data_IF_696661668163
#
_entry.id   IF_696661668163
#
_cell.length_a   1.000
_cell.length_b   1.000
_cell.length_c   1.000
_cell.angle_alpha   90.00
_cell.angle_beta   90.00
_cell.angle_gamma   90.00
#
_symmetry.space_group_name_H-M   'P 1'
#
loop_
_entity.id
_entity.type
_entity.pdbx_description
1 polymer ?
#
# COMPACT_ATOMS: atom_id res chain seq x y z
N UNK A 1 -0.84 -14.43 -9.61
CA UNK A 1 -1.59 -15.45 -8.37
C UNK A 1 -1.70 -14.21 -6.72
N UNK A 2 -0.95 -13.41 -6.67
CA UNK A 2 -1.00 -12.43 -5.53
C UNK A 2 -1.99 -11.52 -5.40
N UNK A 3 -2.63 -10.73 -6.48
CA UNK A 3 -3.57 -10.28 -6.78
C UNK A 3 -4.88 -10.58 -6.97
N UNK A 4 -5.00 -11.87 -7.22
CA UNK A 4 -6.37 -12.48 -6.70
C UNK A 4 -6.92 -12.84 -5.89
N UNK A 5 -5.82 -12.56 -4.64
CA UNK A 5 -6.15 -13.10 -3.03
C UNK A 5 -7.39 -11.40 -2.64
N UNK A 6 -6.82 -10.36 -2.88
CA UNK A 6 -7.08 -9.25 -2.95
C UNK A 6 -7.84 -8.55 -3.63
N UNK A 7 -8.61 -9.53 -4.54
CA UNK A 7 -9.47 -9.63 -5.34
C UNK A 7 -10.83 -9.71 -5.26
N UNK A 8 -11.21 -10.43 -3.76
CA UNK A 8 -11.87 -11.36 -3.28
C UNK A 8 -12.87 -10.16 -2.47
N UNK A 9 -14.00 -10.44 -2.08
CA UNK A 9 -14.84 -9.44 -1.88
C UNK A 9 -15.14 -9.19 -0.30
N UNK A 10 -14.54 -10.65 0.41
CA UNK A 10 -14.67 -10.84 1.59
C UNK A 10 -13.23 -11.00 2.22
N UNK A 11 -13.12 -10.51 3.49
CA UNK A 11 -11.92 -11.15 4.36
C UNK A 11 -11.72 -12.85 4.51
N UNK A 12 -13.03 -13.95 4.72
CA UNK A 12 -13.14 -14.79 4.49
C UNK A 12 -12.70 -15.48 3.20
N UNK A 13 -12.99 -15.26 1.96
CA UNK A 13 -12.58 -15.53 0.87
C UNK A 13 -11.18 -15.27 0.16
N UNK A 14 -11.02 -14.40 0.98
CA UNK A 14 -9.16 -13.71 0.71
C UNK A 14 -8.71 -14.73 1.54
N UNK A 15 -8.96 -14.95 2.65
CA UNK A 15 -8.03 -15.83 3.26
C UNK A 15 -8.06 -17.21 2.95
N UNK A 16 -8.62 -17.82 1.84
CA UNK A 16 -9.30 -19.51 1.44
C UNK A 16 -8.31 -18.92 0.17
N UNK A 17 -8.56 -18.18 -0.42
CA UNK A 17 -7.88 -17.86 -1.37
C UNK A 17 -6.09 -17.96 -1.15
N UNK A 18 -5.93 -17.06 -0.31
CA UNK A 18 -4.57 -16.97 0.29
C UNK A 18 -3.90 -18.36 0.47
N UNK A 19 -4.67 -19.11 1.52
CA UNK A 19 -4.19 -20.78 1.64
C UNK A 19 -3.98 -21.29 0.08
N UNK A 20 -4.74 -21.48 -1.16
CA UNK A 20 -4.56 -21.94 -1.87
C UNK A 20 -3.90 -21.46 -2.40
N UNK A 21 -3.21 -19.97 -3.10
CA UNK A 21 -1.67 -19.54 -3.30
C UNK A 21 -0.78 -19.60 -2.63
N UNK A 22 -0.88 -20.28 -1.46
CA UNK A 22 0.60 -20.66 -0.85
C UNK A 22 0.67 -22.20 -1.53
N UNK A 23 0.09 -23.47 -1.01
CA UNK A 23 0.09 -24.40 -2.07
C UNK A 23 0.35 -24.43 -3.32
N UNK A 24 -0.13 -23.40 -4.38
CA UNK A 24 0.61 -23.22 -5.53
C UNK A 24 1.90 -23.05 -5.87
N UNK A 25 2.12 -21.74 -4.52
CA UNK A 25 3.32 -20.92 -4.61
C UNK A 25 4.34 -22.65 -4.07
N UNK A 26 4.07 -23.26 -3.22
CA UNK A 26 5.00 -24.64 -2.46
C UNK A 26 5.04 -25.38 -4.17
N UNK A 27 3.81 -25.87 -4.76
CA UNK A 27 4.07 -27.01 -5.78
C UNK A 27 5.47 -26.10 -6.58
N UNK A 28 5.15 -25.01 -7.05
CA UNK A 28 5.51 -23.92 -8.12
C UNK A 28 7.51 -24.18 -7.21
N UNK A 29 7.82 -24.64 -5.87
CA UNK A 29 9.10 -24.67 -5.46
C UNK A 29 9.68 -23.02 -5.25
N UNK A 30 8.74 -22.31 -4.90
CA UNK A 30 8.76 -20.85 -4.45
C UNK A 30 8.59 -20.85 -2.61
N UNK A 31 9.34 -22.10 -2.16
CA UNK A 31 9.09 -21.69 -0.43
C UNK A 31 9.21 -20.80 0.27
N UNK A 32 9.91 -19.44 -0.03
CA UNK A 32 10.36 -18.78 0.15
C UNK A 32 8.98 -17.63 0.60
N UNK A 33 8.81 -17.23 -0.77
CA UNK A 33 7.46 -17.05 -0.82
C UNK A 33 6.09 -17.42 -0.51
N UNK A 34 5.95 -18.91 -0.32
CA UNK A 34 4.90 -19.38 0.35
C UNK A 34 5.19 -18.89 2.02
N UNK A 35 6.11 -19.10 2.53
CA UNK A 35 6.43 -18.92 4.05
C UNK A 35 6.35 -17.28 4.64
N UNK A 36 6.94 -16.83 3.58
CA UNK A 36 6.48 -15.13 4.06
C UNK A 36 4.81 -14.82 3.71
N UNK A 37 4.37 -15.49 2.94
CA UNK A 37 2.87 -15.22 2.57
C UNK A 37 1.79 -15.86 4.13
N UNK A 38 2.63 -17.08 4.61
CA UNK A 38 1.86 -17.54 5.92
C UNK A 38 2.30 -16.26 6.88
N UNK A 39 3.74 -16.07 6.89
CA UNK A 39 3.55 -15.00 8.34
C UNK A 39 2.77 -13.58 8.17
N UNK A 40 3.68 -12.83 7.58
CA UNK A 40 2.77 -11.49 6.88
C UNK A 40 1.41 -11.47 6.01
N UNK A 41 0.65 -12.76 5.26
CA UNK A 41 -0.39 -12.43 5.12
C UNK A 41 -1.72 -12.01 5.65
N UNK A 42 -1.61 -12.21 6.99
CA UNK A 42 -2.46 -11.70 7.41
C UNK A 42 -2.87 -10.41 7.62
N UNK A 43 -1.40 -9.77 7.76
CA UNK A 43 -1.47 -8.45 7.86
C UNK A 43 -1.98 -7.46 6.50
N UNK A 44 -1.76 -8.16 5.57
CA UNK A 44 -1.90 -7.13 4.22
C UNK A 44 -3.90 -7.61 4.46
N UNK A 45 -4.48 -8.22 4.82
CA UNK A 45 -5.96 -8.25 5.07
C UNK A 45 -6.88 -7.35 6.08
N UNK A 46 -6.18 -6.46 6.21
CA UNK A 46 -6.25 -5.77 7.45
C UNK A 46 -6.96 -4.58 6.73
N UNK A 47 -6.88 -4.62 5.47
CA UNK A 47 -7.83 -3.18 5.05
C UNK A 47 -9.51 -3.65 5.19
N UNK A 48 -9.73 -4.88 4.74
CA UNK A 48 -11.11 -5.24 4.83
C UNK A 48 -11.73 -4.82 5.76
N UNK A 49 -11.39 -4.10 7.30
CA UNK A 49 -12.11 -3.24 8.22
C UNK A 49 -12.46 -2.22 8.14
N UNK A 50 -12.11 -1.73 6.87
CA UNK A 50 -12.30 -0.11 6.63
C UNK A 50 -13.81 -0.01 5.67
N UNK A 51 -14.13 1.23 5.50
CA UNK A 51 -15.40 1.19 4.52
C UNK A 51 -14.25 0.60 2.85
N UNK A 52 -15.47 0.08 2.19
CA UNK A 52 -15.17 -0.57 0.45
C UNK A 52 -14.86 0.67 -0.09
N UNK A 53 -15.20 1.72 -0.06
CA UNK A 53 -14.89 3.26 -0.59
C UNK A 53 -13.24 3.23 -0.59
N UNK A 54 -12.86 2.92 0.69
CA UNK A 54 -10.86 2.97 1.14
C UNK A 54 -10.19 2.03 0.81
N UNK A 55 -10.55 0.51 0.34
CA UNK A 55 -10.03 -0.40 0.10
C UNK A 55 -9.06 -0.68 -1.10
N UNK A 56 -9.69 0.44 -2.67
CA UNK A 56 -8.24 0.69 -3.27
C UNK A 56 -7.59 1.56 -3.08
N UNK A 57 -7.53 2.47 -2.06
CA UNK A 57 -6.52 3.37 -1.68
C UNK A 57 -5.49 2.69 -0.95
N UNK A 58 -6.15 1.90 0.40
CA UNK A 58 -5.10 1.32 1.50
C UNK A 58 -4.30 0.11 0.69
N UNK A 59 -5.24 -0.36 -0.43
CA UNK A 59 -4.37 -1.62 -0.70
C UNK A 59 -3.26 -1.29 -2.10
N UNK A 60 -3.28 -0.05 -2.48
CA UNK A 60 -2.31 0.12 -3.67
C UNK A 60 -1.33 1.46 -2.61
N UNK A 61 -0.34 0.65 -3.27
CA UNK A 61 1.08 1.45 -3.06
C UNK A 61 1.63 2.70 -4.05
N UNK A 62 0.54 3.04 -5.28
CA UNK A 62 0.77 3.53 -6.25
C UNK A 62 1.42 4.67 -6.19
N UNK A 63 0.59 5.46 -5.60
CA UNK A 63 1.43 7.05 -5.20
C UNK A 63 2.81 7.16 -4.35
N UNK A 64 3.13 6.03 -3.42
CA UNK A 64 4.56 6.14 -2.81
C UNK A 64 5.28 5.41 -3.85
N UNK A 65 4.94 4.73 -4.41
CA UNK A 65 5.79 4.08 -5.74
C UNK A 65 6.31 5.14 -6.57
N UNK A 66 5.36 6.25 -7.50
CA UNK A 66 5.18 7.10 -8.11
C UNK A 66 6.58 8.65 -7.66
N UNK A 67 6.32 8.97 -5.78
CA UNK A 67 7.06 9.71 -5.25
C UNK A 67 8.90 8.79 -5.59
N UNK A 68 8.74 7.73 -5.15
CA UNK A 68 9.88 6.91 -4.82
C UNK A 68 10.67 6.75 -6.43
N UNK A 69 9.84 6.79 -7.39
CA UNK A 69 10.00 6.75 -9.24
C UNK A 69 10.67 7.97 -9.06
N UNK A 70 10.27 9.44 -9.27
CA UNK A 70 10.81 10.55 -9.38
C UNK A 70 11.82 11.17 -8.56
N UNK A 71 11.94 10.65 -7.19
CA UNK A 71 12.96 11.15 -6.32
C UNK A 71 14.60 10.25 -6.97
N UNK A 72 14.20 9.14 -7.30
CA UNK A 72 15.19 7.94 -8.23
C UNK A 72 15.56 8.74 -9.13
N UNK A 73 14.66 9.25 -9.84
CA UNK A 73 14.76 9.65 -11.48
C UNK A 73 15.85 11.23 -11.43
N UNK A 74 15.63 11.76 -10.26
CA UNK A 74 16.33 13.36 -10.22
C UNK A 74 17.86 12.33 -9.19
N UNK A 75 18.24 11.71 -8.21
CA UNK A 75 19.74 11.20 -8.19
C UNK A 75 19.64 10.76 -8.98
N UNK A 76 19.47 9.59 -9.75
CA UNK A 76 20.46 8.69 -10.90
C UNK A 76 21.38 9.81 -11.98
N UNK A 77 20.80 11.21 -12.06
CA UNK A 77 21.56 12.14 -12.57
C UNK A 77 23.22 12.69 -12.30
N UNK A 78 22.50 12.88 -10.61
CA UNK A 78 23.84 13.33 -10.22
C UNK A 78 25.00 12.04 -9.84
N UNK A 79 24.95 11.27 -10.06
CA UNK A 79 25.64 9.60 -9.84
C UNK A 79 26.02 9.37 -8.54
N UNK A 80 26.50 10.51 -8.08
CA UNK A 80 27.57 10.43 -6.82
C UNK A 80 27.13 11.65 -5.90
N UNK A 81 26.79 11.60 -5.09
CA UNK A 81 26.68 13.02 -3.67
C UNK A 81 27.89 13.06 -2.83
N UNK A 82 28.66 14.78 -2.81
CA UNK A 82 29.53 14.67 -1.47
C UNK A 82 28.92 14.55 -0.25
N UNK A 83 27.51 14.06 -0.03
CA UNK A 83 27.16 13.87 1.30
C UNK A 83 25.82 13.44 1.38
N UNK A 84 25.25 12.38 2.42
CA UNK A 84 24.08 11.97 2.63
C UNK A 84 23.36 13.22 2.49
N UNK A 85 23.80 14.37 3.61
CA UNK A 85 22.81 15.84 3.27
C UNK A 85 22.14 16.39 2.05
N UNK A 86 23.04 16.27 1.15
CA UNK A 86 23.24 17.18 -0.09
C UNK A 86 21.78 15.88 -0.81
N UNK A 87 21.73 14.45 -0.65
CA UNK A 87 21.24 13.83 -1.35
C UNK A 87 19.75 13.72 -0.52
N UNK A 88 19.58 14.22 0.52
CA UNK A 88 18.23 14.32 2.08
C UNK A 88 17.84 15.45 1.29
N UNK A 89 18.68 16.85 0.93
CA UNK A 89 17.97 18.14 0.19
C UNK A 89 17.51 18.24 -1.35
N UNK A 90 17.90 17.08 -2.10
CA UNK A 90 17.51 17.06 -3.60
C UNK A 90 16.02 16.24 -3.03
N UNK A 91 16.39 15.24 -2.35
CA UNK A 91 15.21 14.59 -2.11
C UNK A 91 13.39 15.19 -1.36
N UNK A 92 14.10 15.90 -0.96
CA UNK A 92 13.13 17.07 -0.05
C UNK A 92 12.69 17.96 -0.65
N UNK A 93 13.60 18.80 -1.65
CA UNK A 93 13.43 19.59 -2.49
C UNK A 93 12.62 19.20 -3.43
N UNK A 94 12.38 17.67 -3.99
CA UNK A 94 11.46 17.74 -4.83
C UNK A 94 10.03 17.25 -4.14
N UNK A 95 10.33 16.55 -3.41
CA UNK A 95 9.11 16.43 -2.28
C UNK A 95 8.40 17.44 -2.15
N UNK A 96 8.68 18.56 -1.60
CA UNK A 96 7.70 20.16 -1.71
C UNK A 96 7.40 20.85 -2.75
N UNK A 97 8.35 20.35 -4.40
CA UNK A 97 7.90 20.79 -5.28
C UNK A 97 6.48 19.95 -5.67
N UNK A 98 6.84 18.53 -5.37
CA UNK A 98 5.43 17.72 -5.89
C UNK A 98 4.06 17.90 -4.77
N UNK A 99 4.50 18.78 -3.33
CA UNK A 99 3.12 19.10 -2.74
C UNK A 99 2.74 20.58 -3.31
N UNK A 100 3.83 21.42 -3.78
CA UNK A 100 3.15 22.81 -4.20
C UNK A 100 2.22 22.11 -5.63
N UNK A 101 2.06 20.90 -6.16
CA UNK A 101 1.75 21.09 -7.24
C UNK A 101 0.28 20.47 -6.83
N UNK A 102 -1.00 20.51 -8.34
CA UNK A 102 -2.12 19.96 -7.95
C UNK A 102 -2.42 18.16 -7.65
N UNK A 103 -0.97 17.99 -7.15
CA UNK A 103 -1.54 16.71 -6.26
C UNK A 103 -1.56 16.94 -4.73
N UNK A 104 -1.42 17.98 -4.05
CA UNK A 104 -1.66 18.62 -2.61
C UNK A 104 -3.17 18.92 -2.99
N UNK A 105 -3.96 19.43 -4.19
CA UNK A 105 -5.50 20.09 -4.33
C UNK A 105 -6.19 19.05 -3.97
N UNK A 106 -5.86 17.51 -4.33
CA UNK A 106 -7.11 16.70 -4.56
C UNK A 106 -6.96 15.70 -2.64
N UNK A 107 -8.38 15.61 -2.46
CA UNK A 107 -9.08 15.20 -1.59
C UNK A 107 -8.35 13.72 -1.79
N UNK A 108 -7.18 13.25 -1.36
CA UNK A 108 -7.01 11.77 -1.32
C UNK A 108 -7.94 10.77 -0.77
N UNK A 109 -8.18 11.05 0.47
CA UNK A 109 -9.26 9.63 1.75
C UNK A 109 -10.33 10.64 2.03
N UNK A 110 -11.92 10.12 1.23
CA UNK A 110 -12.72 11.49 2.56
C UNK A 110 -13.13 9.69 3.70
N UNK A 111 -12.70 10.84 5.10
CA UNK A 111 -12.85 9.87 6.25
C UNK A 111 -14.22 9.92 6.42
N UNK A 112 -15.26 10.58 5.99
CA UNK A 112 -16.82 10.74 6.64
C UNK A 112 -17.42 9.51 6.90
N UNK A 113 -16.77 8.74 6.02
CA UNK A 113 -17.59 7.78 5.68
C UNK A 113 -17.17 6.07 6.79
N UNK A 114 -15.30 6.29 7.42
CA UNK A 114 -15.23 6.36 8.66
C UNK A 114 -15.78 6.25 9.87
N UNK A 115 -16.03 7.36 9.71
CA UNK A 115 -16.49 8.83 11.26
C UNK A 115 -17.98 7.78 11.74
N UNK A 116 -18.61 7.68 10.20
CA UNK A 116 -20.16 7.07 10.37
C UNK A 116 -20.37 5.80 10.73
N UNK A 117 -19.33 5.02 10.37
CA UNK A 117 -19.31 3.07 10.77
C UNK A 117 -19.00 3.21 12.03
N UNK A 118 -17.97 4.14 13.02
CA UNK A 118 -17.50 4.58 14.22
C UNK A 118 -18.82 4.65 14.83
N UNK A 119 -19.44 5.41 14.57
CA UNK A 119 -20.60 6.10 15.73
C UNK A 119 -21.74 5.44 15.39
N UNK A 120 -21.88 4.41 14.28
CA UNK A 120 -22.99 3.49 14.50
C UNK A 120 -22.65 2.26 15.31
N UNK A 121 -21.32 1.33 15.03
CA UNK A 121 -21.09 0.76 16.23
C UNK A 121 -20.64 1.03 17.54
N UNK A 122 -20.51 2.49 17.51
CA UNK A 122 -20.60 3.03 19.57
C UNK A 122 -21.83 3.02 19.77
N UNK A 123 -23.05 2.80 18.92
CA UNK A 123 -24.81 2.90 19.45
C UNK A 123 -25.23 1.70 19.50
N UNK A 124 -24.54 0.38 19.81
CA UNK A 124 -24.67 -1.00 19.84
C UNK A 124 -23.71 -1.42 20.62
N UNK A 125 -23.31 -0.52 21.59
CA UNK A 125 -22.26 -1.59 23.04
C UNK A 125 -23.19 -0.79 23.97
#
# INVERSE_FOLDING_TARGET
MLKAIHAQEDRKAAAEKMKAVIADLRAMKLAKAAELLEDCGHETLTYYGFPDSHWIKLRTNNPLERIMREIRRRTRVVGAFPDGKSCLNLAAARLRHIAGTQWSTRKYMNMTPLFADQTQGASVA
#
